data_IF_015749145550
#
_entry.id   IF_015749145550
#
_cell.length_a   1.000
_cell.length_b   1.000
_cell.length_c   1.000
_cell.angle_alpha   90.00
_cell.angle_beta   90.00
_cell.angle_gamma   90.00
#
_symmetry.space_group_name_H-M   'P 1'
#
loop_
_entity.id
_entity.type
_entity.pdbx_description
1 polymer ?
#
# COMPACT_ATOMS: atom_id res chain seq x y z
N UNK A 1 -32.31 -4.17 8.38
CA UNK A 1 -30.78 -3.99 8.28
C UNK A 1 -30.44 -4.84 7.00
N UNK A 2 -29.32 -4.14 5.96
CA UNK A 2 -29.33 -4.60 4.50
C UNK A 2 -27.94 -5.05 4.97
N UNK A 3 -27.40 -6.08 5.18
CA UNK A 3 -25.85 -6.82 4.94
C UNK A 3 -25.88 -6.35 3.27
N UNK A 4 -24.08 -6.10 2.82
CA UNK A 4 -24.15 -6.41 1.62
C UNK A 4 -22.89 -7.66 1.38
N UNK A 5 -23.58 -8.43 1.04
CA UNK A 5 -22.45 -9.91 0.76
C UNK A 5 -22.72 -10.12 -0.84
N UNK A 6 -21.13 -9.99 -1.40
CA UNK A 6 -21.42 -10.49 -2.45
C UNK A 6 -20.19 -11.22 -2.83
N UNK A 7 -20.60 -12.80 -3.58
CA UNK A 7 -19.95 -13.69 -3.15
C UNK A 7 -18.85 -14.13 -4.08
N UNK A 8 -18.19 -14.72 -3.89
CA UNK A 8 -16.89 -15.11 -4.64
C UNK A 8 -17.25 -15.13 -6.27
N UNK A 9 -16.78 -13.50 -6.56
CA UNK A 9 -16.81 -13.62 -8.81
C UNK A 9 -15.59 -13.60 -8.84
N UNK A 10 -14.59 -14.68 -8.08
CA UNK A 10 -13.39 -15.28 -8.54
C UNK A 10 -13.56 -16.71 -9.38
N UNK A 11 -13.65 -16.29 -11.29
CA UNK A 11 -13.66 -17.31 -11.83
C UNK A 11 -12.91 -17.17 -12.29
N UNK A 12 -11.18 -17.31 -12.60
CA UNK A 12 -10.01 -17.13 -13.40
C UNK A 12 -10.84 -16.95 -14.57
N UNK A 13 -11.93 -17.65 -15.01
CA UNK A 13 -11.95 -18.26 -16.53
C UNK A 13 -13.09 -17.40 -16.93
N UNK A 14 -13.68 -16.89 -16.08
CA UNK A 14 -15.15 -15.85 -16.36
C UNK A 14 -15.23 -14.90 -15.45
N UNK A 15 -14.36 -13.73 -15.35
CA UNK A 15 -14.31 -12.91 -13.87
C UNK A 15 -15.77 -12.03 -14.69
N UNK A 16 -16.81 -12.09 -13.83
CA UNK A 16 -17.71 -10.61 -13.93
C UNK A 16 -16.91 -9.64 -13.26
N UNK A 17 -16.85 -9.00 -14.39
CA UNK A 17 -15.87 -7.24 -13.92
C UNK A 17 -17.53 -6.21 -14.20
N UNK A 18 -17.34 -5.58 -12.99
CA UNK A 18 -18.29 -3.95 -13.13
C UNK A 18 -17.11 -3.31 -13.57
N UNK A 19 -17.64 -1.78 -14.63
CA UNK A 19 -17.11 -0.56 -14.03
C UNK A 19 -17.28 0.05 -13.17
N UNK A 20 -18.02 -0.15 -12.07
CA UNK A 20 -17.70 1.08 -11.12
C UNK A 20 -18.74 -0.08 -10.40
N UNK A 21 -18.36 0.03 -8.72
CA UNK A 21 -19.28 -0.80 -7.81
C UNK A 21 -19.85 0.18 -6.57
N UNK A 22 -20.68 0.48 -6.42
CA UNK A 22 -20.57 1.62 -4.94
C UNK A 22 -21.62 0.84 -3.91
N UNK A 23 -20.49 0.31 -3.45
CA UNK A 23 -21.81 0.03 -1.93
C UNK A 23 -21.70 1.35 -0.48
N UNK A 24 -23.00 1.38 -0.09
CA UNK A 24 -23.06 2.68 1.38
C UNK A 24 -23.73 1.79 2.05
N UNK A 25 -22.87 1.59 3.36
CA UNK A 25 -24.23 1.19 4.60
C UNK A 25 -24.01 2.38 5.78
N UNK A 26 -24.44 2.24 6.80
CA UNK A 26 -23.67 2.90 8.19
C UNK A 26 -23.61 1.85 9.58
N UNK A 27 -24.22 0.84 9.23
CA UNK A 27 -24.44 0.02 10.57
C UNK A 27 -24.00 -1.44 10.27
N UNK A 28 -24.35 -1.87 9.40
CA UNK A 28 -24.20 -3.19 8.39
C UNK A 28 -22.62 -3.38 7.89
N UNK A 29 -22.29 -4.57 8.31
CA UNK A 29 -20.68 -5.27 7.74
C UNK A 29 -21.01 -4.92 5.75
N UNK A 30 -19.60 -4.69 5.54
CA UNK A 30 -19.50 -5.12 3.99
C UNK A 30 -18.80 -6.40 3.36
N UNK A 31 -19.01 -6.97 3.27
CA UNK A 31 -18.35 -8.07 2.89
C UNK A 31 -18.61 -8.31 1.55
N UNK A 32 -17.26 -7.72 0.46
CA UNK A 32 -17.38 -8.21 -0.94
C UNK A 32 -16.80 -9.16 -1.29
N UNK A 33 -16.43 -10.24 -0.97
CA UNK A 33 -15.76 -11.58 -0.91
C UNK A 33 -14.56 -11.24 -1.85
N UNK A 34 -14.75 -10.84 -3.53
CA UNK A 34 -13.66 -10.50 -4.25
C UNK A 34 -14.56 -10.14 -5.50
N UNK A 35 -13.70 -8.51 -5.92
CA UNK A 35 -14.59 -8.15 -6.86
C UNK A 35 -13.55 -7.55 -8.16
N UNK A 36 -14.12 -7.52 -9.01
CA UNK A 36 -12.92 -7.20 -9.99
C UNK A 36 -13.75 -6.08 -10.76
N UNK A 37 -12.95 -5.11 -11.04
CA UNK A 37 -14.24 -3.45 -11.80
C UNK A 37 -12.82 -2.38 -12.06
N UNK A 38 -13.01 -1.60 -12.90
CA UNK A 38 -12.45 -0.36 -12.85
C UNK A 38 -12.48 0.64 -11.68
N UNK A 39 -13.63 0.49 -11.34
CA UNK A 39 -13.49 1.73 -9.82
C UNK A 39 -14.21 0.62 -8.87
N UNK A 40 -13.89 0.79 -7.48
CA UNK A 40 -14.38 0.31 -6.52
C UNK A 40 -15.18 1.37 -5.22
N UNK A 41 -16.22 1.60 -4.83
CA UNK A 41 -16.59 3.12 -3.79
C UNK A 41 -17.37 2.43 -2.34
N UNK A 42 -16.71 2.30 -1.47
CA UNK A 42 -17.29 1.57 -0.14
C UNK A 42 -17.11 2.40 1.20
N UNK A 43 -18.46 2.61 1.66
CA UNK A 43 -18.15 3.63 2.31
C UNK A 43 -19.19 3.08 3.40
N UNK A 44 -19.27 3.01 4.87
CA UNK A 44 -19.64 2.71 6.00
C UNK A 44 -19.29 3.92 7.09
N UNK A 45 -19.86 3.85 8.24
CA UNK A 45 -19.98 4.59 8.99
C UNK A 45 -19.56 3.59 10.42
N UNK A 46 -20.03 2.38 10.77
CA UNK A 46 -19.94 1.51 12.04
C UNK A 46 -19.56 0.09 11.86
N UNK A 47 -19.28 -0.09 10.60
CA UNK A 47 -19.63 -1.28 10.06
C UNK A 47 -18.10 -2.04 9.80
N UNK A 48 -17.66 -3.13 9.52
CA UNK A 48 -16.59 -3.66 8.70
C UNK A 48 -16.33 -3.75 7.50
N UNK A 49 -15.52 -3.26 6.77
CA UNK A 49 -15.39 -3.80 5.35
C UNK A 49 -14.15 -4.33 5.30
N UNK A 50 -14.69 -5.40 4.46
CA UNK A 50 -13.55 -6.40 4.16
C UNK A 50 -14.05 -7.33 2.61
N UNK A 51 -12.70 -7.64 2.03
CA UNK A 51 -13.23 -7.98 0.97
C UNK A 51 -11.60 -8.01 -0.11
N UNK A 52 -11.33 -9.06 -1.28
CA UNK A 52 -10.28 -8.90 -2.11
C UNK A 52 -10.49 -7.90 -3.34
N UNK A 53 -10.23 -6.87 -3.58
CA UNK A 53 -9.92 -6.21 -4.99
C UNK A 53 -9.48 -5.93 -5.76
N UNK A 54 -9.71 -5.98 -7.23
CA UNK A 54 -8.75 -6.38 -8.39
C UNK A 54 -9.16 -5.35 -9.19
N UNK A 55 -8.48 -4.27 -9.92
CA UNK A 55 -8.61 -3.28 -10.75
C UNK A 55 -8.16 -1.71 -10.73
N UNK A 56 -8.50 -1.00 -11.07
CA UNK A 56 -7.60 0.72 -10.82
C UNK A 56 -7.82 1.90 -9.99
N UNK A 57 -8.83 1.77 -9.67
CA UNK A 57 -9.10 2.48 -8.39
C UNK A 57 -10.17 2.27 -7.53
N UNK A 58 -9.29 1.93 -6.31
CA UNK A 58 -10.34 1.48 -4.70
C UNK A 58 -10.23 2.60 -3.87
N UNK A 59 -11.82 2.85 -3.44
CA UNK A 59 -11.57 4.54 -2.39
C UNK A 59 -12.55 3.26 -0.86
N UNK A 60 -12.10 3.04 -0.27
CA UNK A 60 -12.80 2.54 1.18
C UNK A 60 -12.94 3.14 2.36
N UNK A 61 -13.92 3.03 2.67
CA UNK A 61 -14.19 4.48 4.08
C UNK A 61 -15.07 3.81 5.03
N UNK A 62 -14.58 4.16 6.03
CA UNK A 62 -15.63 3.84 7.43
C UNK A 62 -14.73 4.96 8.61
N UNK A 63 -16.24 5.19 9.13
CA UNK A 63 -15.13 5.69 10.87
C UNK A 63 -14.48 5.19 11.53
N UNK A 64 -15.56 4.25 12.05
CA UNK A 64 -15.66 3.73 13.38
C UNK A 64 -14.85 1.84 13.38
N UNK A 65 -14.93 1.60 11.98
CA UNK A 65 -14.67 -0.08 12.22
C UNK A 65 -13.26 -0.81 11.19
N UNK A 66 -12.97 -1.10 10.96
CA UNK A 66 -11.69 -2.23 10.51
C UNK A 66 -12.21 -2.57 9.05
N UNK A 67 -11.19 -1.91 8.07
CA UNK A 67 -10.84 -1.75 6.98
C UNK A 67 -9.79 -3.41 6.74
N UNK A 68 -10.08 -4.28 6.11
CA UNK A 68 -9.28 -5.76 5.19
C UNK A 68 -9.56 -5.39 4.04
N UNK A 69 -9.06 -4.82 3.52
CA UNK A 69 -8.52 -5.02 1.90
C UNK A 69 -7.81 -5.41 1.16
N UNK A 70 -7.26 -6.41 0.67
CA UNK A 70 -6.46 -6.65 0.13
C UNK A 70 -6.43 -6.10 -1.89
N UNK A 71 -5.84 -5.18 -2.01
CA UNK A 71 -5.91 -5.20 -3.36
C UNK A 71 -4.71 -5.38 -4.91
N UNK A 72 -5.43 -6.14 -5.56
CA UNK A 72 -4.49 -6.09 -6.56
C UNK A 72 -4.38 -4.93 -8.01
N UNK A 73 -3.82 -4.08 -8.19
CA UNK A 73 -4.00 -2.78 -9.26
C UNK A 73 -3.31 -3.34 -10.43
N UNK A 74 -4.05 -2.81 -11.38
CA UNK A 74 -3.77 -3.43 -12.70
C UNK A 74 -2.70 -1.86 -13.23
N UNK A 75 -2.63 -1.54 -14.21
CA UNK A 75 -2.26 -0.50 -15.43
C UNK A 75 -3.28 -0.25 -16.16
N UNK A 76 -3.50 0.67 -16.91
CA UNK A 76 -4.24 0.63 -17.96
C UNK A 76 -3.98 1.58 -18.93
N UNK A 77 -4.10 1.32 -20.33
CA UNK A 77 -3.75 2.09 -21.87
C UNK A 77 -3.66 3.04 -21.73
N UNK A 78 -4.47 3.53 -20.77
CA UNK A 78 -5.57 5.03 -21.25
C UNK A 78 -5.07 5.62 -19.66
N UNK A 79 -4.69 5.38 -18.71
CA UNK A 79 -4.16 5.76 -17.58
C UNK A 79 -2.71 5.72 -17.49
N UNK A 80 -2.28 6.30 -16.37
CA UNK A 80 -0.86 6.68 -15.75
C UNK A 80 -0.78 6.37 -14.62
N UNK A 81 -2.11 6.01 -13.77
CA UNK A 81 -2.63 5.74 -12.32
C UNK A 81 -3.35 4.99 -11.90
N UNK A 82 -3.07 3.88 -11.28
CA UNK A 82 -4.41 3.14 -10.17
C UNK A 82 -4.11 3.73 -8.83
N UNK A 83 -4.99 3.53 -8.42
CA UNK A 83 -5.12 4.25 -6.93
C UNK A 83 -6.15 3.24 -6.06
N UNK A 84 -5.60 3.46 -4.39
CA UNK A 84 -6.22 2.83 -3.47
C UNK A 84 -6.07 4.21 -2.48
N UNK A 85 -7.21 4.01 -1.73
CA UNK A 85 -7.69 5.36 -0.89
C UNK A 85 -8.62 4.57 0.30
N UNK A 86 -7.90 4.26 1.68
CA UNK A 86 -8.81 3.27 2.51
C UNK A 86 -8.44 4.31 3.87
N UNK A 87 -9.58 4.60 4.54
CA UNK A 87 -9.57 5.69 5.09
C UNK A 87 -10.58 5.42 6.30
N UNK A 88 -10.28 5.37 7.65
CA UNK A 88 -10.97 5.42 8.86
C UNK A 88 -10.40 6.51 10.16
N UNK A 89 -11.09 6.52 10.87
CA UNK A 89 -10.75 7.10 12.10
C UNK A 89 -10.41 6.63 13.25
N UNK A 90 -11.38 5.51 13.77
CA UNK A 90 -11.04 5.06 15.17
C UNK A 90 -10.76 3.23 14.50
N UNK A 91 -10.57 2.69 13.32
CA UNK A 91 -10.69 1.28 13.00
C UNK A 91 -8.95 0.97 12.09
N UNK A 92 -8.97 -0.27 12.84
CA UNK A 92 -7.62 -1.19 12.21
C UNK A 92 -7.75 -0.99 10.73
N UNK A 93 -6.24 -0.28 10.33
CA UNK A 93 -6.38 -0.84 8.25
C UNK A 93 -5.22 -1.67 8.43
N UNK A 94 -5.40 -2.94 7.83
CA UNK A 94 -5.14 -3.88 7.33
C UNK A 94 -4.92 -4.24 5.74
N UNK A 95 -3.83 -4.08 4.95
CA UNK A 95 -4.54 -4.42 3.30
C UNK A 95 -3.09 -4.72 3.01
N UNK A 96 -2.88 -6.09 2.44
CA UNK A 96 -1.79 -6.21 1.47
C UNK A 96 -2.20 -5.41 -0.28
N UNK A 97 -0.70 -4.83 -0.71
CA UNK A 97 -1.32 -4.30 -2.03
C UNK A 97 0.06 -5.04 -3.22
N UNK A 98 -0.64 -5.40 -4.38
CA UNK A 98 0.15 -5.80 -5.47
C UNK A 98 -0.22 -5.13 -6.69
N UNK A 99 0.70 -4.67 -7.58
CA UNK A 99 0.72 -3.59 -8.70
C UNK A 99 1.19 -4.36 -9.64
N UNK A 100 0.37 -4.48 -11.19
CA UNK A 100 0.20 -5.39 -12.46
C UNK A 100 0.37 -4.59 -13.40
N UNK A 101 1.12 -3.69 -14.04
CA UNK A 101 1.13 -3.53 -15.01
C UNK A 101 2.51 -3.46 -16.33
N UNK A 102 1.27 -3.82 -17.56
CA UNK A 102 2.53 -3.99 -18.79
C UNK A 102 2.91 -2.86 -19.30
N UNK A 103 2.23 -1.43 -19.29
CA UNK A 103 2.54 -0.61 -19.50
C UNK A 103 3.88 0.75 -18.65
N UNK A 104 5.04 0.66 -19.16
CA UNK A 104 6.27 1.64 -18.61
C UNK A 104 5.61 3.15 -17.79
N UNK A 105 6.16 3.13 -16.49
CA UNK A 105 5.93 4.64 -16.23
C UNK A 105 4.62 4.29 -15.37
N UNK A 106 3.74 3.40 -15.22
CA UNK A 106 2.60 3.67 -14.44
C UNK A 106 3.03 3.41 -13.10
N UNK A 107 1.80 4.30 -12.32
CA UNK A 107 2.31 4.75 -11.13
C UNK A 107 1.24 3.72 -10.15
N UNK A 108 1.42 3.25 -9.37
CA UNK A 108 0.37 3.14 -8.29
C UNK A 108 0.41 3.48 -7.04
N UNK A 109 -0.71 4.75 -6.96
CA UNK A 109 -1.01 5.75 -5.87
C UNK A 109 -1.60 5.23 -4.54
N UNK A 110 -0.67 5.00 -3.30
CA UNK A 110 -1.60 4.41 -2.38
C UNK A 110 -1.95 5.40 -1.15
N UNK A 111 -2.87 5.73 -0.43
CA UNK A 111 -3.07 6.50 0.63
C UNK A 111 -4.09 6.25 1.66
N UNK A 112 -3.46 6.08 2.71
CA UNK A 112 -4.20 5.07 3.61
C UNK A 112 -3.91 5.92 5.04
N UNK A 113 -4.73 5.87 5.71
CA UNK A 113 -5.41 6.68 6.94
C UNK A 113 -6.19 6.23 7.48
N UNK A 114 -5.49 6.11 9.30
CA UNK A 114 -6.50 6.01 10.43
C UNK A 114 -6.08 7.21 11.01
N UNK A 115 -6.88 7.39 12.91
CA UNK A 115 -6.27 8.35 13.61
C UNK A 115 -6.28 7.38 15.10
N UNK A 116 -7.27 6.52 15.40
CA UNK A 116 -6.94 6.30 16.61
C UNK A 116 -6.14 4.54 16.97
N UNK A 117 -5.94 3.84 15.61
CA UNK A 117 -5.94 2.66 15.36
C UNK A 117 -4.82 2.07 14.28
N UNK A 118 -4.10 0.93 14.58
CA UNK A 118 -2.93 0.71 14.19
C UNK A 118 -3.19 0.53 12.42
N UNK A 119 -2.46 0.31 11.75
CA UNK A 119 -2.37 0.71 10.47
C UNK A 119 -0.87 -0.45 10.10
N UNK A 120 -1.25 -1.45 9.19
CA UNK A 120 -0.56 -2.58 8.73
C UNK A 120 -0.56 -2.65 7.37
N UNK A 121 0.19 -2.28 6.29
CA UNK A 121 0.26 -2.33 4.58
C UNK A 121 1.60 -3.26 4.07
N UNK A 122 1.28 -4.41 3.99
CA UNK A 122 2.10 -5.46 3.06
C UNK A 122 1.87 -4.88 1.72
N UNK A 123 3.16 -4.26 1.16
CA UNK A 123 3.51 -4.16 0.03
C UNK A 123 4.79 -4.99 -0.37
N UNK A 124 4.00 -6.47 -0.39
CA UNK A 124 5.66 -7.29 -1.62
C UNK A 124 5.31 -7.35 -2.90
N UNK A 125 4.36 -7.40 -3.39
CA UNK A 125 3.93 -7.33 -4.92
C UNK A 125 4.09 -6.68 -5.58
N UNK A 126 5.59 -6.59 -6.45
CA UNK A 126 5.07 -5.60 -7.83
C UNK A 126 5.91 -6.13 -8.99
N UNK A 127 5.71 -5.89 -10.30
CA UNK A 127 6.79 -6.22 -11.23
C UNK A 127 7.64 -5.34 -11.37
N UNK A 128 8.62 -5.39 -12.28
CA UNK A 128 10.05 -4.55 -12.68
C UNK A 128 9.30 -3.36 -13.34
N UNK A 129 9.83 -2.12 -13.09
CA UNK A 129 9.42 -1.00 -13.60
C UNK A 129 8.13 -0.54 -13.83
N UNK A 130 7.67 -0.52 -12.17
CA UNK A 130 6.36 0.42 -11.72
C UNK A 130 6.73 1.15 -11.46
N UNK A 131 6.33 2.59 -10.97
CA UNK A 131 6.22 3.51 -9.85
C UNK A 131 5.59 3.06 -8.95
N UNK A 132 5.83 2.94 -7.42
CA UNK A 132 4.51 2.78 -6.44
C UNK A 132 4.89 3.87 -5.15
N UNK A 133 3.68 4.87 -4.78
CA UNK A 133 3.70 5.71 -4.18
C UNK A 133 2.77 5.45 -3.08
N UNK A 134 3.07 5.59 -1.54
CA UNK A 134 2.58 5.06 -0.58
C UNK A 134 2.45 6.67 0.23
N UNK A 135 1.53 6.99 1.07
CA UNK A 135 1.25 7.41 2.27
C UNK A 135 0.53 6.91 3.02
N UNK A 136 0.95 6.69 4.41
CA UNK A 136 0.22 6.26 5.47
C UNK A 136 0.96 6.33 6.39
N UNK A 137 -0.45 7.12 7.22
CA UNK A 137 -0.40 7.54 8.46
C UNK A 137 -1.48 7.30 9.45
N UNK A 138 -0.97 7.12 10.53
CA UNK A 138 -1.92 7.65 11.87
C UNK A 138 -1.92 8.41 12.67
N UNK A 139 -2.31 8.49 14.16
CA UNK A 139 -2.28 9.74 15.05
C UNK A 139 -1.76 9.11 16.16
N UNK A 140 -2.38 8.21 16.89
CA UNK A 140 -2.35 7.58 17.87
C UNK A 140 -1.40 6.23 17.76
N UNK A 141 -1.69 5.62 17.28
CA UNK A 141 -1.38 3.89 17.20
C UNK A 141 -0.39 3.94 16.38
N UNK A 142 0.59 2.75 16.08
CA UNK A 142 1.37 1.93 15.76
C UNK A 142 1.23 1.90 13.84
N UNK A 143 1.91 2.59 13.36
CA UNK A 143 2.14 2.46 11.57
C UNK A 143 2.99 1.46 11.14
N UNK A 144 2.90 0.48 10.40
CA UNK A 144 3.72 -0.51 9.90
C UNK A 144 3.48 -0.72 8.70
N UNK A 145 4.81 -0.72 8.18
CA UNK A 145 4.57 -0.58 6.36
C UNK A 145 5.74 -1.95 6.21
N UNK A 146 5.11 -2.75 5.17
CA UNK A 146 6.33 -3.52 4.91
C UNK A 146 6.17 -3.46 3.23
N UNK A 147 7.74 -3.43 2.58
CA UNK A 147 7.65 -3.37 0.87
C UNK A 147 8.75 -4.36 0.34
N UNK A 148 7.88 -5.01 -0.17
CA UNK A 148 8.89 -6.50 -1.11
C UNK A 148 10.38 -6.17 -1.82
N UNK A 149 11.19 -6.74 -1.89
CA UNK A 149 12.13 -7.06 -2.68
C UNK A 149 12.52 -5.95 -3.17
N UNK A 150 11.68 -6.33 -4.45
CA UNK A 150 11.65 -5.08 -6.35
C UNK A 150 11.24 -4.02 -5.79
N UNK A 151 11.14 -3.33 -4.44
CA UNK A 151 10.50 -1.37 -4.24
C UNK A 151 12.48 -0.74 -4.47
N UNK A 152 12.44 -0.45 -5.19
CA UNK A 152 13.10 0.50 -5.56
C UNK A 152 12.75 1.98 -5.44
N UNK A 153 13.46 3.13 -4.85
CA UNK A 153 12.97 4.62 -4.59
C UNK A 153 13.52 5.21 -3.31
N UNK A 154 12.75 6.29 -2.80
CA UNK A 154 12.75 6.13 -1.49
C UNK A 154 11.55 6.81 -0.40
N UNK A 155 12.23 6.75 0.42
CA UNK A 155 11.70 6.44 1.50
C UNK A 155 11.62 7.84 2.90
N UNK A 156 9.90 8.03 3.44
CA UNK A 156 10.40 8.81 4.44
C UNK A 156 9.54 8.58 5.69
N UNK A 157 9.97 8.39 6.86
CA UNK A 157 9.30 7.45 7.65
C UNK A 157 9.09 8.64 8.99
N UNK A 158 8.51 8.90 9.85
CA UNK A 158 8.45 9.96 10.91
C UNK A 158 7.29 9.52 12.06
N UNK A 159 8.19 10.03 13.34
CA UNK A 159 6.72 9.75 14.42
C UNK A 159 7.16 10.88 15.29
N UNK A 160 6.19 11.55 16.43
CA UNK A 160 6.97 12.99 17.08
C UNK A 160 7.05 12.57 18.34
N UNK A 161 7.46 11.54 18.94
CA UNK A 161 7.33 11.23 20.34
C UNK A 161 8.46 9.96 20.27
N UNK A 162 8.39 8.88 19.81
CA UNK A 162 9.59 7.92 19.75
C UNK A 162 10.20 7.56 18.87
N UNK A 163 11.42 6.75 18.32
CA UNK A 163 12.12 6.38 17.52
C UNK A 163 11.43 6.18 16.30
N UNK A 164 11.74 6.51 15.13
CA UNK A 164 11.21 6.01 13.55
C UNK A 164 12.11 4.67 13.30
N UNK A 165 11.99 3.55 13.23
CA UNK A 165 12.26 1.56 12.92
C UNK A 165 12.64 1.95 11.50
N UNK A 166 13.73 1.48 11.07
CA UNK A 166 14.14 0.98 9.84
C UNK A 166 14.16 -0.38 9.77
N UNK A 167 13.91 -1.37 9.31
CA UNK A 167 14.62 -2.88 9.47
C UNK A 167 14.56 -3.05 8.12
N UNK A 168 16.24 -3.24 7.76
CA UNK A 168 16.40 -3.83 6.61
C UNK A 168 16.71 -5.42 6.66
N UNK A 169 15.93 -6.38 5.81
CA UNK A 169 16.08 -8.03 5.68
C UNK A 169 17.15 -8.34 5.07
N UNK A 170 18.03 -9.12 6.01
CA UNK A 170 19.47 -9.75 4.99
C UNK A 170 19.22 -10.44 4.24
N UNK A 171 20.25 -10.31 3.13
CA UNK A 171 20.64 -11.21 2.27
C UNK A 171 19.62 -11.36 1.43
N UNK A 172 18.25 -10.39 1.14
CA UNK A 172 17.89 -10.24 -0.05
C UNK A 172 18.41 -10.65 -1.51
N UNK A 173 17.64 -11.62 -2.04
CA UNK A 173 18.31 -11.74 -3.30
C UNK A 173 17.63 -10.68 -4.82
N UNK A 174 18.86 -10.97 -5.92
CA UNK A 174 18.04 -9.82 -6.74
C UNK A 174 16.71 -10.01 -7.50
N UNK A 175 15.60 -9.78 -7.55
CA UNK A 175 14.73 -10.15 -8.17
C UNK A 175 14.37 -10.43 -9.56
N UNK A 176 15.84 -10.02 -10.11
CA UNK A 176 15.51 -9.82 -11.80
C UNK A 176 16.60 -11.06 -11.83
N UNK A 177 17.22 -11.74 -10.89
CA UNK A 177 18.42 -12.51 -11.21
C UNK A 177 19.47 -12.35 -11.78
N UNK A 178 19.41 -10.64 -11.76
CA UNK A 178 20.82 -10.50 -12.90
C UNK A 178 22.28 -10.37 -11.99
N UNK A 179 22.31 -10.79 -10.46
CA UNK A 179 23.46 -10.51 -9.87
C UNK A 179 23.80 -8.72 -9.53
N UNK A 180 22.40 -8.35 -9.39
CA UNK A 180 22.44 -6.95 -8.60
C UNK A 180 22.77 -7.10 -7.35
N UNK A 181 23.09 -6.21 -6.59
CA UNK A 181 23.59 -5.86 -5.10
C UNK A 181 21.96 -4.84 -5.13
N UNK A 182 21.65 -5.05 -3.56
CA UNK A 182 20.92 -4.21 -2.93
C UNK A 182 21.77 -3.15 -1.93
N UNK A 183 21.19 -1.82 -2.28
CA UNK A 183 21.72 -0.74 -1.70
C UNK A 183 20.48 0.02 -0.61
N UNK A 184 20.57 -0.18 0.81
CA UNK A 184 19.46 0.81 1.41
C UNK A 184 20.85 1.64 1.63
N UNK A 185 20.32 3.26 1.59
CA UNK A 185 21.00 3.97 2.44
C UNK A 185 19.85 4.34 3.71
N UNK A 186 20.19 4.25 5.31
CA UNK A 186 19.61 4.81 5.84
C UNK A 186 19.56 6.42 6.96
N UNK A 187 19.35 7.14 6.69
CA UNK A 187 19.71 8.14 7.62
C UNK A 187 18.92 8.69 8.63
N UNK A 188 19.42 9.00 9.71
CA UNK A 188 18.66 9.26 10.72
C UNK A 188 18.33 10.34 11.26
N UNK A 189 17.46 11.53 11.33
CA UNK A 189 17.57 13.09 12.00
C UNK A 189 18.01 12.40 13.75
N UNK A 190 18.64 13.69 13.68
CA UNK A 190 19.19 14.04 15.48
C UNK A 190 17.61 13.59 16.28
N UNK A 191 18.22 12.33 17.04
CA UNK A 191 16.77 12.09 18.48
C UNK A 191 15.82 10.81 17.56
N UNK A 192 16.15 10.49 16.54
CA UNK A 192 15.57 9.49 15.76
C UNK A 192 14.44 9.12 15.27
N UNK A 193 13.50 10.59 15.47
CA UNK A 193 12.56 10.64 15.38
C UNK A 193 11.89 10.34 13.71
N UNK A 194 12.83 11.11 13.16
CA UNK A 194 12.87 10.87 11.52
C UNK A 194 13.64 10.10 10.56
N UNK A 195 13.46 9.02 10.09
CA UNK A 195 14.28 8.02 9.11
C UNK A 195 14.17 8.39 7.54
N UNK A 196 15.33 8.85 6.93
CA UNK A 196 14.91 8.68 5.36
C UNK A 196 16.14 7.79 4.84
N UNK A 197 15.56 7.73 3.47
CA UNK A 197 16.78 7.11 2.66
C UNK A 197 16.31 6.56 1.11
N UNK A 198 17.22 5.87 0.76
CA UNK A 198 16.90 5.35 -0.76
C UNK A 198 17.03 3.50 -0.75
N UNK A 199 16.26 2.97 -1.28
CA UNK A 199 16.47 1.42 -2.06
C UNK A 199 16.91 1.56 -3.62
N UNK A 200 18.07 0.78 -3.67
CA UNK A 200 18.03 0.62 -5.06
C UNK A 200 18.91 -0.52 -5.26
N UNK A 201 18.84 -1.22 -6.89
CA UNK A 201 19.60 -2.06 -7.07
C UNK A 201 20.83 -2.11 -8.19
N UNK A 202 22.28 -1.92 -7.87
CA UNK A 202 23.05 -1.68 -8.80
C UNK A 202 24.27 -3.25 -9.16
N UNK A 203 24.68 -3.40 -10.33
CA UNK A 203 25.82 -4.51 -10.52
C UNK A 203 27.16 -3.93 -9.94
N UNK A 204 27.99 -4.29 -9.54
CA UNK A 204 29.62 -3.87 -8.90
C UNK A 204 30.01 -2.97 -9.92
N UNK A 205 30.32 -1.74 -9.87
CA UNK A 205 31.20 -0.76 -10.59
C UNK A 205 30.24 0.18 -11.70
N UNK A 206 28.90 0.22 -11.82
CA UNK A 206 27.65 0.79 -12.32
C UNK A 206 27.84 2.06 -11.19
N UNK A 207 28.24 3.45 -11.55
CA UNK A 207 27.89 4.47 -10.92
C UNK A 207 26.58 4.41 -10.48
N UNK A 208 26.23 4.94 -9.66
CA UNK A 208 24.61 5.18 -9.26
C UNK A 208 24.11 6.22 -10.15
N UNK A 209 23.17 5.61 -11.37
CA UNK A 209 22.01 6.41 -12.16
C UNK A 209 21.19 7.33 -10.99
N UNK A 210 22.35 8.23 -10.87
CA UNK A 210 21.28 9.30 -10.04
C UNK A 210 20.00 9.85 -11.05
N UNK A 211 18.67 9.57 -10.30
CA UNK A 211 17.64 10.10 -10.83
C UNK A 211 16.39 8.85 -11.42
N UNK A 212 16.72 7.82 -11.38
CA UNK A 212 15.07 6.99 -11.49
C UNK A 212 14.08 6.72 -10.97
N UNK A 213 13.82 7.92 -9.86
CA UNK A 213 12.34 8.03 -8.81
C UNK A 213 11.53 6.69 -9.50
N UNK A 214 11.79 5.22 -8.53
CA UNK A 214 11.26 4.45 -8.97
C UNK A 214 10.06 4.54 -8.02
N UNK A 215 10.25 4.96 -6.87
CA UNK A 215 8.81 5.12 -5.48
C UNK A 215 9.41 5.63 -5.10
N UNK A 216 7.94 6.14 -4.14
CA UNK A 216 8.05 6.95 -2.67
C UNK A 216 7.25 6.42 -1.78
N UNK A 217 7.97 5.75 -0.47
CA UNK A 217 7.06 5.83 0.86
C UNK A 217 7.08 6.63 1.86
N UNK A 218 5.89 7.59 1.97
CA UNK A 218 6.04 7.97 3.34
C UNK A 218 4.95 7.33 4.29
N UNK A 219 5.73 7.23 5.62
CA UNK A 219 4.93 6.34 6.78
C UNK A 219 5.25 6.90 7.72
N UNK A 220 3.77 8.41 8.65
CA UNK A 220 3.89 8.48 9.78
C UNK A 220 2.66 8.37 10.91
N UNK A 221 3.33 8.81 11.94
CA UNK A 221 2.58 8.75 13.10
C UNK A 221 2.89 10.16 14.18
N UNK A 222 1.74 10.32 14.83
CA UNK A 222 1.84 11.94 15.96
C UNK A 222 2.88 11.12 17.14
N UNK A 223 2.10 9.84 17.86
CA UNK A 223 2.17 9.40 19.30
C UNK A 223 2.94 8.26 19.28
N UNK A 224 2.64 7.29 18.44
CA UNK A 224 3.57 5.55 18.79
C UNK A 224 4.59 5.30 17.87
N UNK A 225 5.18 4.28 17.48
CA UNK A 225 6.13 4.14 16.74
C UNK A 225 5.71 3.51 15.44
N UNK A 226 6.75 4.39 14.85
CA UNK A 226 6.32 3.88 12.99
C UNK A 226 7.65 2.73 12.44
N UNK A 227 6.92 1.90 11.77
CA UNK A 227 8.05 0.93 11.57
C UNK A 227 7.88 0.51 10.19
N UNK A 228 9.17 0.67 9.18
CA UNK A 228 9.41 0.30 7.82
C UNK A 228 10.32 -0.97 7.85
N UNK A 229 9.65 -1.56 7.46
CA UNK A 229 10.41 -3.22 7.09
C UNK A 229 10.76 -2.70 5.45
N UNK A 230 12.02 -3.13 5.03
CA UNK A 230 12.75 -3.05 3.99
C UNK A 230 13.18 -4.18 3.26
#
# INVERSE_FOLDING_TARGET
MFAHSIGHFFDFWSPTTFRIVRLKSSNAGIDFGSVFSEAAFIQTTNAEVKGFYCGLELGVQTSNARIETPALMFGSHNGFESKVTLRTSNGEIKSALGFSSDFTNHTLRATIHTTLAPLTVDAARFMTDTRFVLDASTTVSPATVEVGPKFEGTYDIRTSVVEAEVEVAPDVRDPTGQGRQRTVTVVKERGGRRAQGRVHWSKKGDQEEEGVKRGSVKVSTSVSTVKLIL
#
